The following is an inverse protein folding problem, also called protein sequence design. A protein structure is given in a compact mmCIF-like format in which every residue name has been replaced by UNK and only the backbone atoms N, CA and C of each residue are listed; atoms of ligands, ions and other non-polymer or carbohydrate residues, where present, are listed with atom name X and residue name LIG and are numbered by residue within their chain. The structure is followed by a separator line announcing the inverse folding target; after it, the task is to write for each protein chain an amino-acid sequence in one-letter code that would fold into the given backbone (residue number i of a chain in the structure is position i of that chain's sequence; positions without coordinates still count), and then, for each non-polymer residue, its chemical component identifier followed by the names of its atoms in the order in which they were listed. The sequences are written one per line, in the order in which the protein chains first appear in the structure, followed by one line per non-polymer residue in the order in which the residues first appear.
data_IF_670464840554
#
_entry.id   IF_670464840554
#
_cell.length_a   1.000
_cell.length_b   1.000
_cell.length_c   1.000
_cell.angle_alpha   90.00
_cell.angle_beta   90.00
_cell.angle_gamma   90.00
#
_symmetry.space_group_name_H-M   'P 1'
#
loop_
_entity.id
_entity.type
_entity.pdbx_description
1 polymer ?
#
# COMPACT_ATOMS: atom_id res chain seq x y z
N UNK A 1 5.97 -18.04 21.84
CA UNK A 1 6.42 -18.45 20.76
C UNK A 1 6.06 -19.44 19.90
N UNK A 2 4.70 -19.87 19.95
CA UNK A 2 4.37 -21.22 19.69
C UNK A 2 4.35 -21.46 17.88
N UNK A 3 4.84 -22.57 16.92
CA UNK A 3 4.75 -22.92 15.78
C UNK A 3 3.37 -23.12 15.26
N UNK A 4 2.92 -22.89 14.04
CA UNK A 4 2.14 -23.03 13.53
C UNK A 4 2.10 -24.05 12.30
N UNK A 5 1.59 -25.17 12.39
CA UNK A 5 1.65 -26.11 11.07
C UNK A 5 -0.12 -25.95 10.41
N UNK A 6 0.91 -25.86 8.98
CA UNK A 6 -0.31 -25.74 8.01
C UNK A 6 -0.12 -27.39 7.28
N UNK A 7 -1.52 -27.62 7.20
CA UNK A 7 -1.86 -28.67 6.80
C UNK A 7 -2.19 -28.66 5.24
N UNK A 8 -1.74 -29.91 4.23
CA UNK A 8 -2.70 -29.94 2.91
C UNK A 8 -3.95 -29.78 2.74
N UNK A 9 -4.13 -28.78 1.89
CA UNK A 9 -5.65 -28.26 1.92
C UNK A 9 -6.32 -27.03 3.13
N UNK A 10 -5.36 -26.79 4.09
CA UNK A 10 -5.96 -25.32 4.59
C UNK A 10 -5.80 -24.43 3.77
N UNK A 11 -6.77 -23.40 4.12
CA UNK A 11 -7.26 -22.09 3.51
C UNK A 11 -6.10 -21.15 4.29
N UNK A 12 -5.25 -20.48 3.62
CA UNK A 12 -4.04 -19.80 4.59
C UNK A 12 -4.03 -18.18 4.36
N UNK A 13 -4.59 -17.92 3.25
CA UNK A 13 -4.58 -16.60 2.56
C UNK A 13 -6.03 -16.58 1.71
N UNK A 14 -6.05 -15.26 1.20
CA UNK A 14 -6.96 -15.07 -0.07
C UNK A 14 -6.28 -14.01 -0.58
N UNK A 15 -6.90 -14.30 -2.38
CA UNK A 15 -6.71 -13.50 -3.76
C UNK A 15 -7.20 -12.12 -3.45
N UNK A 16 -6.99 -11.06 -3.55
CA UNK A 16 -7.74 -10.33 -4.05
C UNK A 16 -7.47 -9.44 -5.30
N UNK A 17 -8.45 -9.22 -6.66
CA UNK A 17 -8.29 -8.64 -7.98
C UNK A 17 -8.87 -7.57 -7.82
N UNK A 18 -7.93 -6.39 -8.33
CA UNK A 18 -8.11 -5.00 -8.16
C UNK A 18 -7.69 -4.47 -9.44
N UNK A 19 -8.33 -3.55 -9.89
CA UNK A 19 -7.77 -2.52 -11.17
C UNK A 19 -6.27 -2.09 -10.61
N UNK A 20 -5.67 -2.00 -11.53
CA UNK A 20 -4.13 -0.88 -11.68
C UNK A 20 -4.70 -0.33 -12.73
N UNK A 21 -3.97 1.45 -12.43
CA UNK A 21 -3.95 1.60 -13.82
C UNK A 21 -2.16 1.98 -14.18
N UNK A 22 -2.21 2.41 -15.29
CA UNK A 22 -0.62 1.61 -16.32
C UNK A 22 -0.09 3.23 -16.30
N UNK A 23 0.94 4.03 -15.83
CA UNK A 23 1.28 5.67 -15.61
C UNK A 23 2.21 5.47 -16.55
N UNK A 24 2.03 6.49 -17.68
CA UNK A 24 3.73 6.87 -17.79
C UNK A 24 4.50 8.25 -16.92
N UNK A 25 5.83 7.64 -16.69
CA UNK A 25 6.20 8.80 -15.68
C UNK A 25 6.73 9.81 -16.59
N UNK A 26 6.30 11.20 -15.87
CA UNK A 26 6.62 12.33 -16.61
C UNK A 26 8.21 13.24 -15.46
N UNK A 27 9.03 13.15 -15.81
CA UNK A 27 10.06 14.37 -14.85
C UNK A 27 10.09 15.35 -14.65
N UNK A 28 9.97 16.23 -13.75
CA UNK A 28 9.65 17.64 -13.66
C UNK A 28 10.64 18.25 -12.54
N UNK A 29 11.30 19.30 -12.48
CA UNK A 29 12.30 19.36 -11.42
C UNK A 29 11.41 20.07 -9.97
N UNK A 30 10.10 20.49 -10.09
CA UNK A 30 9.34 20.71 -8.94
C UNK A 30 7.85 19.62 -8.84
N UNK A 31 7.25 19.74 -8.06
CA UNK A 31 5.51 19.22 -7.91
C UNK A 31 4.78 20.55 -7.71
N UNK A 32 3.60 20.49 -8.04
CA UNK A 32 2.54 21.55 -7.10
C UNK A 32 2.37 21.68 -5.67
N UNK A 33 2.22 22.78 -4.75
CA UNK A 33 2.13 22.66 -3.38
C UNK A 33 0.38 22.04 -2.94
N UNK A 34 0.40 21.26 -1.96
CA UNK A 34 -0.95 20.89 -1.66
C UNK A 34 -1.38 21.46 -0.12
N UNK A 35 -2.65 21.65 0.67
CA UNK A 35 -2.45 21.75 1.78
C UNK A 35 -2.20 20.81 2.79
N UNK A 36 -2.21 18.92 2.00
CA UNK A 36 -1.52 18.37 2.47
C UNK A 36 0.34 18.57 2.78
N UNK A 37 1.01 18.48 1.68
CA UNK A 37 2.40 18.78 1.85
C UNK A 37 2.91 17.45 2.47
N UNK A 38 4.08 17.66 2.58
CA UNK A 38 4.74 16.21 2.99
C UNK A 38 3.91 15.62 4.44
N UNK A 39 3.12 15.97 4.65
CA UNK A 39 2.29 15.22 6.08
C UNK A 39 2.49 13.50 5.65
N UNK A 40 2.74 13.19 6.49
CA UNK A 40 1.96 11.17 6.55
C UNK A 40 2.26 10.75 7.98
N UNK A 41 2.73 9.36 7.70
CA UNK A 41 2.34 8.78 9.18
C UNK A 41 1.71 8.83 10.19
N UNK A 42 0.54 9.57 10.28
CA UNK A 42 -0.54 9.79 11.14
C UNK A 42 -0.49 11.38 11.29
N UNK A 43 0.04 12.28 10.50
CA UNK A 43 0.17 13.26 10.39
C UNK A 43 -1.33 14.19 10.65
N UNK A 44 -2.59 13.78 10.64
CA UNK A 44 -3.56 13.80 11.02
C UNK A 44 -4.58 13.45 12.42
N UNK A 45 -3.48 12.80 13.10
CA UNK A 45 -3.60 11.60 14.01
C UNK A 45 -3.26 12.44 15.53
N UNK A 46 -3.67 11.93 16.22
CA UNK A 46 -2.94 12.32 17.95
C UNK A 46 -2.25 10.80 18.54
#
# INVERSE_FOLDING_TARGET
KASFTVEPGMRIAQMVIAPVARVMIEEVDALDDTDRGSGGFGSTGR
#
